data_IF_438952839382
#
_entry.id   IF_438952839382
#
_cell.length_a   1.000
_cell.length_b   1.000
_cell.length_c   1.000
_cell.angle_alpha   90.00
_cell.angle_beta   90.00
_cell.angle_gamma   90.00
#
_symmetry.space_group_name_H-M   'P 1'
#
loop_
_entity.id
_entity.type
_entity.pdbx_description
1 polymer ?
#
# COMPACT_ATOMS: atom_id res chain seq x y z
N UNK A 1 17.87 13.64 16.59
CA UNK A 1 17.65 14.17 15.99
C UNK A 1 15.77 13.72 16.23
N UNK A 2 14.99 14.66 16.98
CA UNK A 2 13.61 13.89 17.15
C UNK A 2 12.74 14.22 15.86
N UNK A 3 12.85 13.51 15.21
CA UNK A 3 11.68 13.49 14.10
C UNK A 3 10.17 13.73 15.11
N UNK A 4 9.74 14.73 15.15
CA UNK A 4 8.37 14.81 15.31
C UNK A 4 7.85 14.57 13.65
N UNK A 5 7.94 12.98 13.96
CA UNK A 5 7.33 12.33 12.39
C UNK A 5 6.12 12.64 11.40
N UNK A 6 5.63 12.83 10.83
CA UNK A 6 4.55 12.97 10.61
C UNK A 6 3.82 11.77 10.12
N UNK A 7 2.57 11.23 10.29
CA UNK A 7 2.25 9.68 10.25
C UNK A 7 1.51 9.76 8.75
N UNK A 8 1.77 9.60 7.87
CA UNK A 8 1.09 9.33 6.47
C UNK A 8 0.36 8.00 6.07
N UNK A 9 -0.85 8.39 5.79
CA UNK A 9 -2.09 7.86 4.96
C UNK A 9 -1.91 8.21 3.50
N UNK A 10 -1.64 6.86 2.98
CA UNK A 10 -1.71 6.74 1.38
C UNK A 10 -2.60 6.06 0.72
N UNK A 11 -3.43 6.46 0.20
CA UNK A 11 -5.05 6.19 -0.38
C UNK A 11 -4.54 5.86 -1.53
N UNK A 12 -4.79 4.59 -2.66
CA UNK A 12 -4.90 4.09 -3.99
C UNK A 12 -6.18 3.79 -4.35
N UNK A 13 -6.62 4.52 -5.26
CA UNK A 13 -7.37 3.39 -6.13
C UNK A 13 -6.93 2.77 -7.13
N UNK A 14 -7.57 1.25 -6.97
CA UNK A 14 -6.92 0.23 -7.39
C UNK A 14 -7.92 -0.09 -8.94
N UNK A 15 -7.81 -0.64 -9.82
CA UNK A 15 -8.29 -1.12 -10.64
C UNK A 15 -7.57 -1.92 -11.96
N UNK A 16 -8.12 -3.38 -11.91
CA UNK A 16 -6.67 -4.30 -12.90
C UNK A 16 -5.61 -4.05 -12.64
N UNK A 17 -4.91 -4.04 -12.06
CA UNK A 17 -3.93 -4.09 -11.41
C UNK A 17 -3.05 -5.19 -10.49
N UNK A 18 -3.73 -6.31 -10.73
CA UNK A 18 -3.15 -7.77 -10.13
C UNK A 18 -1.43 -7.88 -10.29
N UNK A 19 -1.06 -7.87 -11.10
CA UNK A 19 0.39 -7.92 -11.38
C UNK A 19 1.37 -6.78 -10.91
N UNK A 20 0.63 -5.79 -10.30
CA UNK A 20 1.45 -4.38 -10.29
C UNK A 20 1.61 -4.19 -8.40
N UNK A 21 0.44 -4.64 -7.72
CA UNK A 21 0.27 -4.07 -6.63
C UNK A 21 1.39 -5.14 -5.69
N UNK A 22 1.94 -5.99 -5.62
CA UNK A 22 3.28 -6.27 -5.26
C UNK A 22 4.61 -5.82 -5.43
N UNK A 23 4.30 -5.07 -6.61
CA UNK A 23 5.89 -3.84 -6.77
C UNK A 23 5.40 -2.95 -6.69
N UNK A 24 4.12 -2.19 -6.48
CA UNK A 24 3.86 -0.88 -6.01
C UNK A 24 4.03 -1.21 -4.22
N UNK A 25 3.30 -2.06 -3.33
CA UNK A 25 3.37 -1.92 -2.28
C UNK A 25 4.84 -1.97 -1.70
N UNK A 26 6.34 -3.47 -2.24
CA UNK A 26 7.26 -3.25 -2.03
C UNK A 26 8.04 -1.82 -2.01
N UNK A 27 7.62 -1.34 -3.43
CA UNK A 27 8.69 0.10 -3.60
C UNK A 27 7.83 0.97 -2.78
N UNK A 28 7.08 1.25 -2.45
CA UNK A 28 6.48 2.41 -1.41
C UNK A 28 6.55 1.87 0.20
N UNK A 29 6.51 0.76 0.51
CA UNK A 29 6.83 0.41 1.75
C UNK A 29 8.44 0.99 1.89
N UNK A 30 9.21 1.15 0.86
CA UNK A 30 10.36 1.02 1.40
C UNK A 30 10.78 2.74 1.45
N UNK A 31 9.94 3.38 0.90
CA UNK A 31 9.86 5.01 0.55
C UNK A 31 9.56 5.63 2.11
N UNK A 32 8.09 5.01 2.39
CA UNK A 32 7.38 5.36 3.60
C UNK A 32 8.51 4.99 5.08
N UNK A 33 8.77 3.86 5.03
CA UNK A 33 9.83 3.44 6.05
C UNK A 33 11.00 4.57 6.31
N UNK A 34 11.26 5.52 5.28
CA UNK A 34 12.72 5.98 5.71
C UNK A 34 11.90 7.57 5.65
N UNK A 35 11.09 7.86 5.21
CA UNK A 35 10.43 9.59 5.50
C UNK A 35 9.25 9.74 6.56
N UNK A 36 8.29 8.69 6.94
CA UNK A 36 7.61 8.74 7.74
C UNK A 36 7.73 8.62 9.28
N UNK A 37 7.01 8.56 10.68
CA UNK A 37 7.44 8.06 11.64
C UNK A 37 6.50 6.82 11.55
N UNK A 38 5.17 7.05 11.15
CA UNK A 38 4.08 6.19 10.69
C UNK A 38 3.79 6.06 9.57
N UNK A 39 2.90 4.94 8.93
CA UNK A 39 2.54 4.98 7.56
C UNK A 39 1.40 3.67 7.39
N UNK A 40 0.43 4.38 6.82
CA UNK A 40 -0.51 3.76 6.50
C UNK A 40 -0.85 3.38 4.84
N UNK A 41 -1.08 2.43 4.38
CA UNK A 41 -0.91 1.63 2.51
C UNK A 41 -2.79 1.62 2.83
N UNK A 42 -3.13 2.14 2.11
CA UNK A 42 -4.72 1.88 2.18
C UNK A 42 -5.42 1.45 0.55
N UNK A 43 -5.40 0.24 0.05
CA UNK A 43 -6.02 0.16 -1.14
C UNK A 43 -7.29 0.07 -1.54
N UNK A 44 -7.99 0.80 -2.03
CA UNK A 44 -9.08 0.62 -2.59
C UNK A 44 -9.96 -0.20 -3.92
N UNK A 45 -10.35 -1.10 -3.87
CA UNK A 45 -11.19 -1.77 -5.25
C UNK A 45 -11.85 -0.91 -5.99
N UNK A 46 -11.41 -0.20 -7.19
CA UNK A 46 -12.41 0.45 -7.86
C UNK A 46 -13.14 -0.16 -8.88
N UNK A 47 -13.68 -1.17 -8.64
CA UNK A 47 -14.22 -2.73 -8.66
C UNK A 47 -13.63 -2.95 -10.39
N UNK A 48 -12.61 -3.45 -9.48
CA UNK A 48 -11.57 -4.29 -10.56
C UNK A 48 -11.99 -5.88 -11.11
N UNK A 49 -11.85 -6.01 -12.34
CA UNK A 49 -12.26 -7.34 -12.97
C UNK A 49 -11.91 -8.58 -13.43
N UNK A 50 -10.42 -8.27 -12.50
CA UNK A 50 -9.24 -9.07 -12.68
C UNK A 50 -9.15 -9.78 -10.96
N UNK A 51 -7.87 -10.24 -10.89
CA UNK A 51 -8.20 -10.70 -9.17
C UNK A 51 -6.90 -9.63 -8.15
N UNK A 52 -7.52 -8.20 -9.00
CA UNK A 52 -6.61 -7.18 -7.88
C UNK A 52 -7.05 -7.25 -6.22
N UNK A 53 -8.59 -7.93 -6.23
CA UNK A 53 -9.02 -7.99 -4.57
C UNK A 53 -8.15 -8.94 -4.07
N UNK A 54 -7.61 -9.88 -4.15
CA UNK A 54 -7.33 -11.32 -4.12
C UNK A 54 -6.02 -10.48 -3.66
N UNK A 55 -5.17 -10.21 -4.68
CA UNK A 55 -3.79 -9.81 -4.55
C UNK A 55 -3.51 -8.47 -3.47
N UNK A 56 -4.72 -7.94 -3.33
CA UNK A 56 -4.58 -6.92 -2.06
C UNK A 56 -4.90 -7.31 -0.55
N UNK A 57 -5.66 -9.05 -0.59
CA UNK A 57 -6.23 -9.47 0.54
C UNK A 57 -4.76 -10.55 1.27
N UNK A 58 -3.94 -10.90 -0.38
CA UNK A 58 -2.63 -11.52 -0.06
C UNK A 58 -1.42 -10.27 1.11
N UNK A 59 -1.39 -9.37 0.38
CA UNK A 59 -0.91 -8.33 0.67
C UNK A 59 -1.01 -7.83 2.11
N UNK A 60 -2.01 -7.66 2.49
CA UNK A 60 -2.96 -7.57 4.32
C UNK A 60 -2.71 -8.81 5.11
N UNK A 61 -2.64 -10.04 4.41
CA UNK A 61 -2.33 -11.26 4.80
C UNK A 61 -0.58 -11.02 5.63
N UNK A 62 -0.08 -10.71 4.55
CA UNK A 62 1.54 -10.44 4.72
C UNK A 62 2.17 -9.06 5.51
N UNK A 63 1.19 -8.23 5.83
CA UNK A 63 1.50 -7.10 6.38
C UNK A 63 0.10 -6.65 6.81
N UNK A 64 -0.45 -6.78 8.31
CA UNK A 64 -1.88 -6.60 8.80
C UNK A 64 -2.02 -5.26 9.09
#
# INVERSE_FOLDING_TARGET
>A
MNKEGEICSVVIPVFNEEENLELLHRRLSKVLQHSCEDYEIILVDDGSRDNSLQAMMRLRESNP
#
